data_IF_338318794004
#
_entry.id   IF_338318794004
#
_cell.length_a   1.000
_cell.length_b   1.000
_cell.length_c   1.000
_cell.angle_alpha   90.00
_cell.angle_beta   90.00
_cell.angle_gamma   90.00
#
_symmetry.space_group_name_H-M   'P 1'
#
loop_
_entity.id
_entity.type
_entity.pdbx_description
1 polymer ?
#
# COMPACT_ATOMS: atom_id res chain seq x y z
N UNK A 1 5.60 7.49 -15.69
CA UNK A 1 5.63 8.29 -14.24
C UNK A 1 6.65 7.60 -13.23
N UNK A 2 7.31 6.94 -13.16
CA UNK A 2 8.53 6.62 -11.78
C UNK A 2 9.82 6.46 -12.43
N UNK A 3 10.04 7.16 -13.64
CA UNK A 3 11.49 6.92 -14.25
C UNK A 3 11.89 8.32 -14.28
N UNK A 4 13.53 8.54 -13.65
CA UNK A 4 14.20 9.67 -13.88
C UNK A 4 14.11 10.41 -15.62
N UNK A 5 13.79 11.91 -15.55
CA UNK A 5 14.13 12.57 -16.53
C UNK A 5 14.46 14.04 -15.86
N UNK A 6 14.60 14.47 -17.59
CA UNK A 6 15.33 15.91 -17.51
C UNK A 6 14.57 16.70 -17.55
N UNK A 7 13.94 17.48 -16.15
CA UNK A 7 12.68 18.54 -16.71
C UNK A 7 13.80 20.10 -17.22
N UNK A 8 12.43 20.38 -18.08
CA UNK A 8 12.61 22.22 -18.70
C UNK A 8 12.92 22.75 -18.01
N UNK A 9 13.90 23.87 -17.38
CA UNK A 9 13.53 24.95 -16.75
C UNK A 9 12.55 25.92 -16.91
N UNK A 10 12.37 26.19 -15.74
CA UNK A 10 11.25 26.98 -15.39
C UNK A 10 9.53 26.59 -15.65
N UNK A 11 9.65 24.91 -16.17
CA UNK A 11 8.35 24.27 -16.91
C UNK A 11 7.84 23.80 -15.38
N UNK A 12 6.85 23.78 -15.47
CA UNK A 12 5.87 22.82 -13.83
C UNK A 12 5.52 21.35 -14.95
N UNK A 13 5.94 20.32 -13.71
CA UNK A 13 4.99 19.20 -14.08
C UNK A 13 3.95 18.66 -12.98
N UNK A 14 3.04 17.97 -13.35
CA UNK A 14 2.08 17.47 -12.75
C UNK A 14 2.57 16.17 -12.68
N UNK A 15 2.22 15.46 -11.17
CA UNK A 15 1.73 13.98 -11.32
C UNK A 15 0.12 13.58 -10.77
N UNK A 16 -0.54 13.07 -11.50
CA UNK A 16 -1.88 12.52 -10.98
C UNK A 16 -2.07 11.23 -10.38
N UNK A 17 -2.10 11.21 -9.04
CA UNK A 17 -1.67 10.34 -8.26
C UNK A 17 -3.51 9.54 -7.68
N UNK A 18 -4.26 9.22 -8.47
CA UNK A 18 -5.37 8.44 -8.45
C UNK A 18 -6.46 9.81 -7.71
N UNK A 19 -6.83 10.47 -8.34
CA UNK A 19 -7.25 11.88 -7.25
C UNK A 19 -6.39 12.94 -6.76
N UNK A 20 -4.89 12.32 -6.08
CA UNK A 20 -4.16 13.05 -5.81
C UNK A 20 -3.08 14.02 -6.86
N UNK A 21 -2.97 14.95 -6.26
CA UNK A 21 -1.71 15.39 -7.60
C UNK A 21 -0.45 16.12 -6.68
N UNK A 22 0.99 15.89 -6.87
CA UNK A 22 1.79 16.64 -7.24
C UNK A 22 2.24 17.41 -8.37
N UNK A 23 3.26 18.85 -8.00
CA UNK A 23 3.88 18.98 -8.92
C UNK A 23 5.25 19.46 -8.33
N UNK A 24 5.70 19.24 -9.46
CA UNK A 24 7.20 19.80 -9.46
C UNK A 24 8.06 21.08 -10.52
N UNK A 25 8.61 21.72 -10.26
CA UNK A 25 9.41 22.95 -11.30
C UNK A 25 10.71 23.13 -11.03
N UNK A 26 12.01 23.42 -11.88
CA UNK A 26 13.17 23.42 -12.03
C UNK A 26 13.44 24.50 -12.23
N UNK A 27 14.42 25.58 -11.59
CA UNK A 27 14.61 26.87 -12.18
C UNK A 27 16.48 26.81 -11.54
N UNK A 28 17.62 26.40 -12.63
CA UNK A 28 18.80 25.90 -12.52
C UNK A 28 19.22 25.45 -10.93
N UNK A 29 19.36 25.71 -9.94
CA UNK A 29 19.26 24.97 -8.58
C UNK A 29 18.40 24.57 -7.95
N UNK A 30 17.49 25.29 -8.28
CA UNK A 30 16.10 25.56 -7.72
C UNK A 30 14.99 25.17 -7.75
N UNK A 31 14.88 23.96 -6.47
CA UNK A 31 13.56 23.05 -6.80
C UNK A 31 12.14 23.96 -6.06
N UNK A 32 10.92 23.54 -6.56
CA UNK A 32 10.05 24.31 -6.48
C UNK A 32 8.94 22.81 -6.47
N UNK A 33 7.83 22.70 -4.87
CA UNK A 33 7.38 21.27 -5.26
C UNK A 33 5.65 21.93 -4.82
N UNK A 34 4.65 21.27 -5.17
CA UNK A 34 3.30 21.30 -4.28
C UNK A 34 2.24 20.23 -4.34
N UNK A 35 1.79 19.29 -3.28
CA UNK A 35 0.95 18.40 -3.03
C UNK A 35 -0.57 18.82 -3.05
N UNK A 36 -1.45 18.30 -3.69
CA UNK A 36 -2.68 18.40 -3.06
C UNK A 36 -2.96 16.81 -3.05
N UNK A 37 -3.70 17.00 -1.65
CA UNK A 37 -3.83 15.81 -1.17
C UNK A 37 -5.78 15.38 -0.90
N UNK A 38 -6.23 14.08 -0.77
CA UNK A 38 -7.19 13.68 -0.43
C UNK A 38 -7.37 12.69 0.51
N UNK A 39 -8.53 13.07 0.88
CA UNK A 39 -8.81 11.64 1.92
C UNK A 39 -8.64 9.94 1.09
N UNK A 40 -8.35 9.07 1.58
CA UNK A 40 -7.68 8.02 1.13
C UNK A 40 -9.09 7.18 0.51
N UNK A 41 -10.55 7.52 1.05
CA UNK A 41 -12.03 7.27 0.51
C UNK A 41 -12.41 7.99 -0.74
N UNK A 42 -11.63 9.02 -1.18
CA UNK A 42 -11.96 9.90 -2.34
C UNK A 42 -11.41 9.30 -3.73
N UNK A 43 -10.59 8.79 -3.80
CA UNK A 43 -10.16 7.76 -4.82
C UNK A 43 -10.25 8.02 -6.12
N UNK A 44 -9.52 8.52 -7.22
CA UNK A 44 -10.21 8.41 -8.23
C UNK A 44 -9.36 7.97 -9.14
N UNK A 45 -9.49 6.67 -10.72
CA UNK A 45 -8.85 6.22 -11.13
C UNK A 45 -8.35 7.10 -12.22
N UNK A 46 -7.48 7.59 -11.93
CA UNK A 46 -7.64 9.58 -12.78
C UNK A 46 -5.85 9.69 -13.40
N UNK A 47 -5.31 8.32 -12.75
CA UNK A 47 -3.43 8.35 -12.30
C UNK A 47 -2.70 8.52 -14.07
N UNK A 48 -2.22 9.74 -13.71
CA UNK A 48 -1.30 10.05 -15.07
C UNK A 48 0.19 10.83 -14.50
N UNK A 49 1.24 10.90 -15.65
CA UNK A 49 2.18 11.64 -15.16
C UNK A 49 3.70 11.02 -15.89
N UNK A 50 4.47 11.89 -15.86
CA UNK A 50 4.48 13.30 -15.44
C UNK A 50 3.28 14.49 -16.53
N UNK A 51 3.22 15.19 -16.53
CA UNK A 51 2.03 16.05 -17.39
C UNK A 51 2.73 17.29 -17.20
N UNK A 52 2.93 18.25 -18.81
CA UNK A 52 3.44 19.58 -18.64
C UNK A 52 1.94 20.72 -18.29
N UNK A 53 2.22 21.59 -17.02
CA UNK A 53 1.12 22.12 -16.78
C UNK A 53 1.51 23.55 -16.80
N UNK A 54 0.58 24.29 -16.42
CA UNK A 54 0.74 25.74 -15.57
C UNK A 54 1.35 25.44 -14.03
N UNK A 55 1.51 26.69 -13.72
CA UNK A 55 1.70 26.67 -12.01
C UNK A 55 0.72 26.00 -11.26
N UNK A 56 0.32 25.41 -9.99
CA UNK A 56 -0.68 25.60 -8.84
C UNK A 56 -0.99 26.38 -8.97
N UNK A 57 -2.48 26.67 -8.84
CA UNK A 57 -3.13 27.73 -8.50
C UNK A 57 -3.63 27.44 -6.55
N UNK A 58 -3.14 28.47 -6.01
CA UNK A 58 -3.77 28.08 -4.53
C UNK A 58 -3.12 27.79 -3.51
N UNK A 59 -2.29 26.67 -4.11
CA UNK A 59 -1.20 25.91 -3.21
C UNK A 59 -0.34 25.91 -2.79
N UNK A 60 0.40 26.09 -1.40
CA UNK A 60 1.44 26.19 -1.00
C UNK A 60 2.77 25.71 -1.96
N UNK A 61 3.62 25.93 -1.87
CA UNK A 61 4.85 26.31 -2.61
C UNK A 61 5.86 25.70 -1.50
N UNK A 62 6.16 24.42 -1.83
CA UNK A 62 7.48 24.04 -0.61
C UNK A 62 8.84 24.54 -1.88
N UNK A 63 9.94 25.32 -1.43
CA UNK A 63 11.21 25.13 -2.21
C UNK A 63 12.00 24.05 -1.51
N UNK A 64 12.93 23.48 -2.50
CA UNK A 64 14.58 23.38 -2.06
C UNK A 64 15.95 23.25 -3.49
N UNK A 65 16.46 23.54 -2.72
CA UNK A 65 17.83 23.84 -3.44
C UNK A 65 19.01 22.65 -3.07
N UNK A 66 19.05 22.43 -5.08
CA UNK A 66 20.08 21.13 -4.83
C UNK A 66 20.67 20.92 -6.14
N UNK A 67 21.79 20.45 -6.37
CA UNK A 67 22.10 20.37 -7.91
C UNK A 67 22.06 19.01 -7.77
N UNK A 68 20.91 18.39 -9.28
CA UNK A 68 20.52 18.00 -10.22
C UNK A 68 19.85 17.85 -11.28
N UNK A 69 20.42 16.59 -12.58
CA UNK A 69 19.92 17.07 -13.61
C UNK A 69 18.66 16.17 -14.24
N UNK A 70 18.35 15.38 -13.16
CA UNK A 70 17.69 14.09 -13.46
C UNK A 70 16.64 13.78 -12.23
N UNK A 71 14.90 14.13 -12.51
CA UNK A 71 14.32 14.23 -11.19
C UNK A 71 13.39 12.79 -11.42
N UNK A 72 12.81 12.06 -10.33
CA UNK A 72 11.71 11.14 -10.65
C UNK A 72 10.59 11.70 -9.58
N UNK A 73 9.19 11.13 -9.23
CA UNK A 73 8.87 10.44 -8.30
C UNK A 73 9.11 9.29 -8.13
N UNK A 74 9.25 8.85 -7.45
CA UNK A 74 9.10 7.94 -6.37
C UNK A 74 8.49 7.16 -4.95
N UNK A 75 7.88 6.27 -5.24
CA UNK A 75 6.98 5.35 -4.03
C UNK A 75 7.76 4.70 -3.21
N UNK A 76 7.35 5.27 -1.85
CA UNK A 76 8.03 4.40 -0.96
C UNK A 76 6.96 4.02 -0.20
N UNK A 77 7.26 2.41 0.66
CA UNK A 77 5.92 2.08 1.60
C UNK A 77 6.18 2.94 2.80
N UNK A 78 4.95 3.27 3.64
CA UNK A 78 4.80 3.56 4.52
C UNK A 78 5.66 3.66 5.93
N UNK A 79 6.41 4.62 6.71
CA UNK A 79 7.64 3.94 8.15
C UNK A 79 5.97 3.58 9.23
N UNK A 80 5.07 3.75 9.31
CA UNK A 80 3.71 3.41 10.23
C UNK A 80 3.26 2.51 9.15
N UNK A 81 3.16 1.15 9.84
CA UNK A 81 2.35 0.02 9.91
C UNK A 81 0.84 0.53 8.96
N UNK A 82 -0.34 -0.09 8.14
CA UNK A 82 -1.28 -0.51 7.90
C UNK A 82 -2.10 -1.45 8.79
N UNK A 83 -3.08 -0.65 9.89
CA UNK A 83 -4.30 -1.61 10.05
C UNK A 83 -5.86 -1.53 8.86
N UNK A 84 -5.84 -3.33 8.89
CA UNK A 84 -6.86 -3.49 7.89
C UNK A 84 -7.82 -4.08 8.54
N UNK A 85 -9.56 -3.83 8.12
CA UNK A 85 -10.20 -5.11 8.78
C UNK A 85 -10.21 -5.96 7.86
N UNK A 86 -10.49 -7.37 8.34
CA UNK A 86 -11.35 -8.42 7.18
C UNK A 86 -12.63 -8.69 7.48
N UNK A 87 -12.98 -8.53 5.93
CA UNK A 87 -14.50 -8.94 6.33
C UNK A 87 -15.13 -9.93 6.76
N UNK A 88 -16.20 -9.62 7.69
CA UNK A 88 -16.66 -11.06 8.00
C UNK A 88 -15.87 -11.95 8.84
N UNK A 89 -16.47 -12.77 10.20
CA UNK A 89 -15.70 -13.56 10.71
C UNK A 89 -14.71 -14.24 10.32
N UNK A 90 -13.75 -14.07 9.65
CA UNK A 90 -12.79 -14.94 8.64
C UNK A 90 -12.27 -16.11 9.64
N UNK A 91 -12.55 -17.60 9.86
CA UNK A 91 -12.02 -18.57 10.09
C UNK A 91 -11.36 -19.31 8.98
N UNK A 92 -9.62 -19.41 10.08
CA UNK A 92 -9.24 -19.97 8.52
C UNK A 92 -8.68 -21.73 9.77
N UNK A 93 -8.78 -22.29 9.43
CA UNK A 93 -8.67 -23.70 10.53
C UNK A 93 -7.25 -24.26 10.12
N UNK A 94 -7.21 -24.99 10.83
CA UNK A 94 -5.88 -26.01 10.84
C UNK A 94 -5.42 -26.39 9.84
N UNK A 95 -4.35 -26.00 8.90
CA UNK A 95 -3.80 -26.68 7.97
C UNK A 95 -4.56 -25.90 6.67
N UNK A 96 -5.06 -24.60 6.93
CA UNK A 96 -5.57 -24.33 5.97
C UNK A 96 -4.78 -22.62 5.67
N UNK A 97 -5.39 -22.04 5.11
CA UNK A 97 -4.59 -20.76 4.17
C UNK A 97 -5.64 -20.23 3.31
N UNK A 98 -5.74 -18.49 3.76
CA UNK A 98 -6.32 -17.34 2.59
C UNK A 98 -5.62 -16.19 2.45
N UNK A 99 -5.65 -15.61 1.02
CA UNK A 99 -5.11 -14.65 0.44
C UNK A 99 -5.81 -13.86 1.13
N UNK A 100 -5.37 -12.84 0.66
CA UNK A 100 -6.08 -11.12 0.74
C UNK A 100 -5.10 -10.39 -0.31
N UNK A 101 -5.94 -9.83 -1.01
CA UNK A 101 -5.14 -8.51 -2.14
C UNK A 101 -5.68 -6.86 -1.23
N UNK A 102 -4.42 -6.11 -1.53
CA UNK A 102 -5.38 -4.85 -1.09
C UNK A 102 -3.88 -3.82 -1.78
N UNK A 103 -4.24 -2.70 -1.74
CA UNK A 103 -3.78 -1.31 -2.56
C UNK A 103 -3.33 -0.83 -1.08
N UNK A 104 -2.13 -0.73 -1.47
CA UNK A 104 -1.78 0.07 0.32
C UNK A 104 -1.35 1.71 -0.17
N UNK A 105 -1.65 2.86 0.37
CA UNK A 105 -1.49 4.18 0.05
C UNK A 105 0.07 4.10 -0.42
N UNK A 106 1.02 4.87 -0.54
CA UNK A 106 2.52 4.80 -0.69
C UNK A 106 2.52 6.20 0.12
N UNK A 107 3.61 6.96 0.65
CA UNK A 107 4.79 8.18 0.51
C UNK A 107 5.28 8.33 -0.67
N UNK A 108 5.44 9.78 -1.42
CA UNK A 108 5.89 10.34 -2.44
C UNK A 108 6.90 10.92 -2.01
N UNK A 109 8.08 10.51 -2.91
CA UNK A 109 9.25 11.44 -2.58
C UNK A 109 9.70 11.89 -4.27
N UNK A 110 9.72 13.14 -4.35
CA UNK A 110 10.82 13.58 -5.22
C UNK A 110 12.41 13.60 -5.08
N UNK A 111 12.96 12.00 -6.10
CA UNK A 111 14.42 12.12 -5.78
C UNK A 111 15.24 13.08 -7.49
N UNK A 112 16.51 13.07 -6.73
CA UNK A 112 17.20 12.69 -7.85
C UNK A 112 17.97 11.99 -8.11
N UNK A 113 18.76 11.79 -9.49
CA UNK A 113 19.99 10.45 -9.23
C UNK A 113 20.55 10.09 -8.77
N UNK A 114 21.62 10.79 -8.19
CA UNK A 114 22.17 10.55 -6.55
C UNK A 114 21.20 10.23 -5.74
N UNK A 115 20.36 10.01 -5.50
CA UNK A 115 19.06 9.60 -4.70
C UNK A 115 18.90 10.43 -3.44
N UNK A 116 19.11 11.85 -3.84
CA UNK A 116 18.73 12.89 -2.72
C UNK A 116 17.42 13.28 -2.55
N UNK A 117 16.39 12.82 -1.98
CA UNK A 117 14.84 13.17 -1.88
C UNK A 117 14.78 14.94 -1.28
N UNK A 118 14.29 15.38 -2.23
CA UNK A 118 14.09 16.99 -2.03
C UNK A 118 13.45 17.14 -1.61
N UNK A 119 12.11 16.51 -1.71
CA UNK A 119 10.85 16.54 -1.65
C UNK A 119 9.78 15.33 -1.21
N UNK A 120 9.05 15.31 0.34
CA UNK A 120 7.92 14.05 0.55
C UNK A 120 6.65 14.63 0.86
N UNK A 121 6.00 13.66 0.62
CA UNK A 121 4.19 13.54 0.43
C UNK A 121 3.60 12.25 0.76
N UNK A 122 2.44 12.61 1.77
CA UNK A 122 1.96 11.92 1.70
C UNK A 122 0.13 12.29 0.91
N UNK A 123 -0.25 11.73 -0.05
CA UNK A 123 -1.04 12.28 -0.67
C UNK A 123 -2.56 11.36 -0.14
N UNK A 124 -2.56 10.54 0.09
CA UNK A 124 -3.75 10.33 0.45
C UNK A 124 -3.41 10.12 2.24
N UNK A 125 -4.10 10.90 2.56
CA UNK A 125 -5.33 11.17 3.80
C UNK A 125 -5.88 9.88 4.63
N UNK A 126 -5.33 9.54 5.58
CA UNK A 126 -5.44 8.15 6.55
C UNK A 126 -5.15 8.54 7.65
N UNK A 127 -6.42 8.48 8.46
CA UNK A 127 -6.63 8.72 9.81
C UNK A 127 -5.41 7.61 11.06
N UNK A 128 -4.80 8.43 11.80
CA UNK A 128 -3.62 7.05 12.70
C UNK A 128 -5.08 6.54 13.84
N UNK A 129 -4.70 5.24 14.21
CA UNK A 129 -4.95 4.23 15.24
C UNK A 129 -4.34 3.37 15.32
N UNK A 130 -4.10 2.65 16.82
CA UNK A 130 -3.56 1.89 17.50
C UNK A 130 -3.77 0.23 17.19
N UNK A 131 -2.79 -0.23 17.34
CA UNK A 131 -2.89 -2.07 17.18
C UNK A 131 -1.89 -2.66 18.16
N UNK A 132 -2.70 -3.37 19.27
CA UNK A 132 -1.80 -3.98 20.34
C UNK A 132 -2.49 -3.45 21.61
N UNK A 133 -2.00 -4.21 22.49
CA UNK A 133 -1.82 -3.39 23.60
C UNK A 133 -1.42 -1.92 24.37
N UNK A 134 -1.62 -1.15 25.15
CA UNK A 134 -1.36 0.24 25.55
C UNK A 134 0.41 0.34 25.68
N UNK A 135 0.94 -0.64 25.89
CA UNK A 135 2.38 -0.75 26.43
C UNK A 135 3.17 -1.34 25.16
N UNK A 136 2.86 -2.22 24.08
CA UNK A 136 3.57 -2.85 22.97
C UNK A 136 2.75 -3.01 21.80
N UNK A 137 1.72 -1.69 21.90
CA UNK A 137 1.19 -1.63 20.49
C UNK A 137 1.67 -0.61 19.28
N UNK A 138 1.50 -0.63 18.50
CA UNK A 138 1.81 0.22 16.93
C UNK A 138 1.30 1.25 16.59
N UNK A 139 1.46 2.62 16.38
CA UNK A 139 0.52 3.06 16.00
C UNK A 139 0.45 2.88 14.25
N UNK A 140 -0.41 2.58 14.43
CA UNK A 140 -1.03 2.89 12.51
C UNK A 140 -1.49 3.68 11.67
N UNK A 141 -1.28 3.20 10.49
CA UNK A 141 -2.36 3.92 9.81
C UNK A 141 -3.78 3.40 9.26
N UNK A 142 -4.88 3.69 9.82
CA UNK A 142 -6.22 3.38 9.50
C UNK A 142 -6.56 2.92 8.14
N UNK A 143 -7.03 1.91 7.63
CA UNK A 143 -7.44 1.70 5.92
C UNK A 143 -8.45 1.45 6.27
N UNK A 144 -9.90 2.13 5.68
CA UNK A 144 -10.82 2.10 5.39
C UNK A 144 -11.37 1.56 4.51
N UNK A 145 -10.96 0.04 4.28
CA UNK A 145 -10.88 -0.95 3.69
C UNK A 145 -11.50 -2.50 4.44
N UNK A 146 -12.43 -3.12 3.55
CA UNK A 146 -12.61 -4.32 4.69
C UNK A 146 -11.97 -5.41 3.23
N UNK A 147 -11.00 -6.51 4.05
CA UNK A 147 -10.68 -7.49 3.55
C UNK A 147 -11.40 -8.84 2.98
N UNK A 148 -11.69 -8.76 1.40
CA UNK A 148 -12.04 -10.60 1.24
C UNK A 148 -11.19 -11.55 0.79
N UNK A 149 -11.37 -12.68 2.14
CA UNK A 149 -10.71 -13.51 1.43
C UNK A 149 -10.69 -14.02 0.54
N UNK A 150 -9.64 -14.43 -0.74
CA UNK A 150 -9.88 -15.73 -1.69
C UNK A 150 -9.33 -16.74 -0.87
N UNK A 151 -10.22 -17.87 -1.26
CA UNK A 151 -9.61 -19.38 -1.08
C UNK A 151 -8.60 -19.86 -2.27
N UNK A 152 -8.10 -20.67 -1.96
CA UNK A 152 -7.16 -21.59 -3.34
C UNK A 152 -7.69 -22.09 -4.22
N UNK A 153 -9.29 -22.26 -4.31
CA UNK A 153 -9.46 -22.87 -5.33
C UNK A 153 -11.03 -21.99 -6.11
N UNK A 154 -11.23 -20.46 -5.60
CA UNK A 154 -12.14 -19.49 -5.61
C UNK A 154 -11.57 -18.92 -7.12
N UNK A 155 -11.61 -19.17 -8.03
CA UNK A 155 -11.45 -18.67 -9.16
C UNK A 155 -12.50 -17.78 -9.96
N UNK A 156 -12.56 -16.49 -9.68
CA UNK A 156 -13.57 -15.75 -10.99
C UNK A 156 -14.90 -15.24 -10.26
N UNK A 157 -14.78 -14.84 -8.81
CA UNK A 157 -15.95 -14.09 -8.51
C UNK A 157 -16.14 -12.61 -8.59
N UNK A 158 -14.39 -12.30 -9.04
CA UNK A 158 -14.72 -10.97 -10.08
C UNK A 158 -14.98 -11.10 -11.36
N UNK A 159 -14.04 -11.95 -11.96
CA UNK A 159 -14.38 -12.55 -13.03
C UNK A 159 -15.66 -12.67 -13.80
N UNK A 160 -16.75 -13.05 -12.86
CA UNK A 160 -18.50 -13.65 -13.09
C UNK A 160 -19.07 -12.35 -12.50
N UNK A 161 -18.83 -11.12 -12.44
CA UNK A 161 -19.54 -10.52 -12.81
C UNK A 161 -20.02 -9.98 -14.25
N UNK A 162 -20.75 -10.94 -14.83
CA UNK A 162 -21.14 -10.87 -16.28
C UNK A 162 -22.70 -10.42 -16.24
N UNK A 163 -22.87 -9.12 -16.95
CA UNK A 163 -24.23 -8.39 -17.02
C UNK A 163 -25.42 -9.26 -17.08
N UNK A 164 -25.47 -10.75 -16.89
CA UNK A 164 -26.72 -11.86 -17.60
C UNK A 164 -27.30 -12.32 -16.30
N UNK A 165 -26.62 -12.34 -14.94
CA UNK A 165 -26.94 -13.09 -13.74
C UNK A 165 -26.39 -12.19 -12.58
N UNK A 166 -27.16 -11.53 -11.90
CA UNK A 166 -26.67 -10.60 -10.52
C UNK A 166 -27.50 -11.91 -9.76
N UNK A 167 -26.20 -12.15 -8.91
CA UNK A 167 -26.04 -12.48 -7.66
C UNK A 167 -26.68 -11.21 -6.91
N UNK A 168 -27.76 -11.16 -6.19
CA UNK A 168 -28.38 -10.36 -5.09
C UNK A 168 -27.88 -10.30 -4.02
N UNK A 169 -26.59 -9.79 -4.10
CA UNK A 169 -26.37 -9.54 -2.91
C UNK A 169 -26.88 -8.51 -2.24
N UNK A 170 -26.35 -8.61 -0.92
CA UNK A 170 -27.25 -7.26 -0.07
C UNK A 170 -26.11 -5.93 -0.55
N UNK A 171 -26.58 -5.30 -0.57
CA UNK A 171 -26.54 -3.27 -1.17
C UNK A 171 -25.02 -3.22 -0.29
N UNK A 172 -24.83 -3.53 0.60
CA UNK A 172 -23.66 -2.82 1.41
C UNK A 172 -22.33 -3.94 0.93
N UNK A 173 -22.45 -5.30 0.58
CA UNK A 173 -21.75 -5.97 0.18
C UNK A 173 -21.59 -5.42 -0.77
N UNK A 174 -22.26 -5.30 -1.76
CA UNK A 174 -21.44 -4.56 -2.89
C UNK A 174 -21.00 -3.58 -3.41
N UNK A 175 -21.31 -2.48 -2.41
CA UNK A 175 -20.65 -1.02 -2.31
C UNK A 175 -19.03 -1.29 -2.04
N UNK A 176 -19.02 -2.67 -1.20
CA UNK A 176 -17.76 -2.57 -0.10
C UNK A 176 -17.06 -3.42 -1.08
N UNK A 177 -17.19 -4.46 -2.02
CA UNK A 177 -16.78 -5.36 -3.55
C UNK A 177 -15.89 -4.29 -4.09
N UNK A 178 -17.54 -2.99 -4.53
CA UNK A 178 -16.83 -2.07 -5.50
C UNK A 178 -15.64 -1.41 -5.43
N UNK A 179 -16.08 -0.46 -4.09
CA UNK A 179 -14.87 0.03 -3.36
C UNK A 179 -13.03 -1.00 -3.43
N UNK A 180 -13.25 -2.27 -3.02
CA UNK A 180 -12.36 -2.96 -3.14
C UNK A 180 -11.55 -2.82 -4.46
N UNK A 181 -12.74 -3.67 -5.36
CA UNK A 181 -12.39 -3.04 -7.15
C UNK A 181 -11.36 -1.69 -6.96
N UNK A 182 -12.27 -0.88 -6.54
CA UNK A 182 -12.00 0.75 -7.06
C UNK A 182 -10.30 0.59 -7.14
N UNK A 183 -9.92 0.42 -5.46
CA UNK A 183 -8.58 0.84 -4.83
C UNK A 183 -7.49 0.08 -5.82
N UNK A 184 -8.04 -1.60 -5.70
CA UNK A 184 -7.05 -2.28 -6.84
C UNK A 184 -7.31 -2.31 -8.20
N UNK A 185 -7.89 -1.36 -8.61
CA UNK A 185 -7.67 -0.77 -9.94
C UNK A 185 -6.47 0.74 -10.00
N UNK A 186 -6.30 0.97 -9.02
CA UNK A 186 -5.65 2.32 -8.83
C UNK A 186 -4.01 2.39 -9.30
N UNK A 187 -3.09 3.23 -9.96
CA UNK A 187 -1.83 2.75 -10.30
C UNK A 187 -1.13 3.34 -9.19
N UNK A 188 -1.29 4.17 -8.58
CA UNK A 188 -0.34 4.82 -7.70
C UNK A 188 -0.42 4.16 -6.31
N UNK A 189 -1.35 3.07 -6.30
CA UNK A 189 -1.31 2.65 -5.00
C UNK A 189 -0.02 1.04 -4.71
N UNK A 190 0.15 0.55 -4.00
CA UNK A 190 1.26 -0.86 -4.12
C UNK A 190 0.09 -1.68 -3.64
N UNK A 191 0.21 -2.30 -4.87
CA UNK A 191 -0.67 -3.79 -4.85
C UNK A 191 0.19 -4.85 -4.01
N UNK A 192 -0.46 -5.49 -3.03
CA UNK A 192 0.06 -6.28 -2.56
C UNK A 192 -0.71 -7.36 -1.97
N UNK A 193 -0.25 -8.60 -1.98
CA UNK A 193 -0.71 -9.96 -2.06
C UNK A 193 -0.47 -10.13 -0.43
N UNK A 194 -1.05 -10.36 0.63
CA UNK A 194 -1.17 -11.32 1.72
C UNK A 194 -1.57 -12.71 2.12
N UNK A 195 -0.48 -13.53 2.32
CA UNK A 195 -1.37 -14.90 2.34
C UNK A 195 -1.18 -14.96 4.22
N UNK A 196 -2.59 -15.40 4.79
CA UNK A 196 -2.36 -15.97 6.51
C UNK A 196 -2.44 -17.76 6.10
N UNK A 197 -1.87 -18.04 6.74
CA UNK A 197 -1.80 -19.63 7.26
C UNK A 197 -1.22 -19.50 8.69
N UNK A 198 -2.43 -20.51 8.69
CA UNK A 198 -2.54 -21.26 9.63
C UNK A 198 -1.95 -23.10 10.13
N UNK A 199 -0.96 -22.95 10.79
CA UNK A 199 -0.03 -24.29 11.18
C UNK A 199 -0.60 -24.51 12.69
N UNK A 200 -1.43 -23.56 13.25
CA UNK A 200 -1.69 -24.24 14.85
C UNK A 200 -2.70 -25.34 14.98
N UNK A 201 -3.23 -25.90 16.16
CA UNK A 201 -4.01 -26.75 16.30
C UNK A 201 -5.63 -25.77 16.39
N UNK A 202 -5.77 -24.93 16.58
CA UNK A 202 -6.82 -24.16 16.42
C UNK A 202 -7.30 -23.24 15.43
N UNK A 203 -8.37 -22.77 14.82
CA UNK A 203 -9.11 -22.13 14.55
C UNK A 203 -8.82 -20.88 14.41
N UNK A 204 -7.99 -20.27 13.04
CA UNK A 204 -7.57 -18.68 13.59
C UNK A 204 -8.48 -17.67 13.14
N UNK A 205 -9.33 -16.65 14.15
CA UNK A 205 -10.04 -15.64 13.63
C UNK A 205 -9.00 -14.56 13.76
N UNK A 206 -9.42 -14.29 12.20
CA UNK A 206 -8.72 -12.93 11.22
C UNK A 206 -9.69 -11.59 11.35
N UNK A 207 -9.86 -10.42 12.30
CA UNK A 207 -10.54 -9.83 12.24
C UNK A 207 -9.88 -8.40 11.97
N UNK A 208 -8.73 -8.27 12.22
CA UNK A 208 -8.50 -7.15 11.47
C UNK A 208 -6.53 -7.70 10.94
N UNK A 209 -6.29 -6.81 11.00
CA UNK A 209 -4.40 -7.05 9.75
C UNK A 209 -3.70 -5.56 10.08
N UNK A 210 -2.51 -6.24 10.76
CA UNK A 210 -1.34 -5.08 11.04
C UNK A 210 -0.52 -5.52 9.63
N UNK A 211 -0.05 -4.65 8.48
CA UNK A 211 1.01 -4.54 7.60
C UNK A 211 2.08 -4.09 7.61
N UNK A 212 2.87 -4.47 8.07
CA UNK A 212 4.44 -4.18 8.51
C UNK A 212 5.21 -3.59 6.56
N UNK A 213 5.33 -2.53 6.23
CA UNK A 213 5.99 -2.38 5.29
C UNK A 213 7.02 -1.94 4.59
N UNK A 214 7.89 -1.68 6.60
CA UNK A 214 9.40 -1.25 6.20
C UNK A 214 10.21 -2.24 5.42
N UNK A 215 10.11 -3.53 5.16
CA UNK A 215 10.98 -4.21 5.00
C UNK A 215 10.27 -4.89 3.04
N UNK A 216 9.61 -4.29 2.42
CA UNK A 216 8.93 -4.34 1.54
C UNK A 216 9.54 -3.48 -0.08
N UNK A 217 9.91 -4.36 -0.89
CA UNK A 217 10.08 -3.85 -2.30
C UNK A 217 9.15 -3.25 -2.68
N UNK A 218 9.23 -2.32 -3.77
CA UNK A 218 8.63 -2.16 -4.70
C UNK A 218 8.88 -1.95 -5.88
N UNK A 219 8.07 -2.77 -6.71
CA UNK A 219 8.27 -2.98 -8.58
C UNK A 219 7.37 -2.17 -9.48
N UNK A 220 7.59 -2.17 -10.50
CA UNK A 220 7.06 -1.76 -11.34
C UNK A 220 6.41 -3.21 -12.78
N UNK A 221 5.04 -3.25 -12.28
CA UNK A 221 4.88 -3.98 -13.19
C UNK A 221 3.79 -3.62 -14.18
N UNK A 222 4.00 -3.38 -15.72
CA UNK A 222 3.62 -2.49 -16.54
C UNK A 222 3.61 -1.45 -16.02
N UNK A 223 2.10 -0.57 -15.99
CA UNK A 223 1.60 0.62 -15.60
C UNK A 223 1.62 0.61 -13.75
N UNK A 224 1.83 -0.09 -13.26
CA UNK A 224 1.00 -0.43 -11.51
C UNK A 224 2.19 -0.40 -10.35
N UNK A 225 2.41 -0.07 -9.56
CA UNK A 225 3.23 -0.90 -8.31
C UNK A 225 2.72 -2.31 -8.26
N UNK A 226 3.47 -2.89 -7.82
CA UNK A 226 3.34 -3.94 -6.71
C UNK A 226 4.65 -4.29 -5.89
N UNK A 227 4.36 -5.37 -4.89
CA UNK A 227 5.22 -4.96 -3.41
C UNK A 227 5.16 -6.83 -3.69
N UNK A 228 5.98 -7.18 -2.82
CA UNK A 228 6.39 -8.61 -2.16
C UNK A 228 5.22 -8.88 -1.58
N UNK A 229 5.10 -10.20 -1.80
CA UNK A 229 4.18 -11.21 -1.03
C UNK A 229 3.90 -11.27 0.37
N UNK A 230 3.18 -10.48 1.80
CA UNK A 230 3.28 -11.06 2.66
C UNK A 230 2.29 -12.30 3.50
N UNK A 231 3.90 -13.20 3.82
CA UNK A 231 3.34 -14.30 4.66
C UNK A 231 3.14 -14.35 5.82
N UNK A 232 1.76 -14.61 6.48
CA UNK A 232 1.39 -14.51 7.87
C UNK A 232 1.60 -15.82 8.30
N UNK A 233 2.11 -16.43 9.44
CA UNK A 233 1.67 -17.88 9.81
C UNK A 233 1.69 -18.07 11.01
N UNK A 234 0.54 -18.31 11.24
CA UNK A 234 0.36 -18.57 13.40
C UNK A 234 0.63 -20.44 13.51
N UNK A 235 2.21 -20.12 13.94
CA UNK A 235 2.59 -21.38 14.29
C UNK A 235 1.90 -22.38 15.13
N UNK A 236 2.69 -23.38 15.48
CA UNK A 236 1.89 -24.48 16.48
C UNK A 236 2.10 -24.54 17.77
N UNK A 237 3.20 -23.14 18.14
CA UNK A 237 3.53 -22.40 19.20
C UNK A 237 2.24 -21.61 19.56
N UNK A 238 1.62 -21.63 19.19
CA UNK A 238 0.36 -19.99 18.99
C UNK A 238 1.35 -18.69 18.79
N UNK A 239 2.83 -18.75 18.03
CA UNK A 239 3.30 -17.90 17.40
C UNK A 239 2.53 -17.20 16.24
N UNK A 240 3.09 -16.07 15.92
CA UNK A 240 2.45 -15.23 14.78
C UNK A 240 3.83 -14.96 14.16
N UNK A 241 4.32 -14.93 12.90
CA UNK A 241 5.59 -15.07 11.87
C UNK A 241 4.91 -14.57 11.09
N UNK A 242 5.80 -13.09 10.51
CA UNK A 242 5.68 -12.21 8.96
C UNK A 242 6.50 -12.56 8.12
N UNK A 243 6.68 -13.23 7.30
CA UNK A 243 8.04 -13.18 5.95
C UNK A 243 7.53 -12.41 5.34
N UNK A 244 8.72 -12.05 4.26
CA UNK A 244 8.50 -11.19 2.66
C UNK A 244 8.71 -12.16 1.70
N UNK A 245 7.84 -12.61 0.74
CA UNK A 245 8.06 -13.21 -0.91
C UNK A 245 8.26 -12.83 -1.61
N UNK A 246 9.47 -12.19 -1.91
CA UNK A 246 9.93 -11.39 -3.45
C UNK A 246 9.35 -12.54 -4.66
N UNK A 247 9.63 -13.83 -4.54
CA UNK A 247 9.73 -14.87 -5.81
C UNK A 247 8.83 -14.71 -7.05
N UNK A 248 7.69 -14.19 -6.63
CA UNK A 248 6.86 -13.90 -8.35
C UNK A 248 7.05 -12.62 -8.68
N UNK A 249 8.15 -11.64 -7.95
CA UNK A 249 8.14 -10.16 -8.48
C UNK A 249 9.91 -10.19 -8.94
N UNK A 250 10.68 -10.89 -8.48
CA UNK A 250 12.27 -10.97 -8.58
C UNK A 250 12.83 -10.55 -9.75
N UNK A 251 11.95 -10.43 -11.12
CA UNK A 251 12.47 -10.71 -12.38
C UNK A 251 11.45 -9.17 -13.11
N UNK A 252 10.74 -8.18 -11.90
CA UNK A 252 10.50 -6.85 -12.32
C UNK A 252 11.25 -5.81 -12.10
N UNK A 253 11.46 -4.84 -13.27
CA UNK A 253 11.81 -3.59 -12.14
C UNK A 253 11.56 -2.90 -10.99
N UNK A 254 13.14 -2.54 -9.94
CA UNK A 254 13.05 -2.21 -8.13
C UNK A 254 12.82 -0.83 -8.83
N UNK A 255 11.95 -0.02 -8.14
CA UNK A 255 11.19 0.97 -7.69
C UNK A 255 11.90 1.21 -6.74
N UNK A 256 11.58 0.62 -5.50
CA UNK A 256 12.26 0.58 -3.94
C UNK A 256 12.59 -0.60 -3.66
N UNK A 257 13.70 -0.58 -2.84
CA UNK A 257 14.48 -1.03 -2.11
C UNK A 257 14.62 -1.47 -1.03
N UNK A 258 14.01 -2.32 -0.05
CA UNK A 258 14.21 -2.29 1.14
C UNK A 258 15.49 -1.96 2.16
N UNK A 259 15.81 -1.84 2.64
CA UNK A 259 17.10 -2.15 3.41
C UNK A 259 17.73 -3.06 4.33
N UNK A 260 16.54 -4.05 4.64
CA UNK A 260 17.12 -5.23 4.78
C UNK A 260 16.18 -6.48 4.39
N UNK A 261 16.46 -6.87 2.69
CA UNK A 261 16.03 -8.10 2.19
C UNK A 261 16.32 -9.21 2.68
N UNK A 262 15.45 -10.25 3.25
CA UNK A 262 16.19 -11.33 4.33
C UNK A 262 15.74 -12.01 5.61
N UNK A 263 15.82 -10.62 6.18
CA UNK A 263 15.18 -11.20 7.46
C UNK A 263 13.96 -11.59 7.82
N UNK A 264 13.76 -12.76 7.91
CA UNK A 264 12.72 -13.31 8.53
C UNK A 264 12.48 -12.72 9.83
N UNK A 265 11.38 -11.46 9.62
CA UNK A 265 10.59 -10.87 11.05
C UNK A 265 10.41 -11.93 12.04
N UNK A 266 10.72 -12.86 12.63
CA UNK A 266 10.07 -13.26 14.00
C UNK A 266 9.82 -11.85 14.52
N UNK A 267 8.63 -11.59 14.52
CA UNK A 267 7.49 -10.83 15.52
C UNK A 267 7.70 -11.69 16.50
N UNK A 268 8.81 -12.42 16.96
CA UNK A 268 8.59 -13.12 18.62
C UNK A 268 8.52 -11.74 19.54
N UNK A 269 7.32 -11.78 20.21
CA UNK A 269 7.17 -11.50 21.74
C UNK A 269 7.54 -9.95 21.73
N UNK A 270 6.56 -9.04 21.74
CA UNK A 270 5.77 -8.41 22.85
C UNK A 270 4.22 -8.79 22.74
N UNK A 271 3.90 -9.71 23.58
CA UNK A 271 2.67 -9.74 24.57
C UNK A 271 2.28 -11.17 24.06
N UNK A 272 2.40 -12.11 25.02
CA UNK A 272 1.60 -12.86 24.88
C UNK A 272 0.23 -12.72 25.67
N UNK A 273 -0.64 -11.29 25.59
CA UNK A 273 -1.70 -10.66 25.30
C UNK A 273 -1.90 -10.34 23.87
N UNK A 274 -1.06 -10.50 22.65
CA UNK A 274 -1.79 -10.50 21.57
C UNK A 274 -2.55 -11.26 20.77
N UNK A 275 -2.75 -12.52 21.53
CA UNK A 275 -3.47 -13.27 21.26
C UNK A 275 -5.10 -13.08 21.23
N UNK A 276 -5.17 -11.72 21.94
CA UNK A 276 -6.64 -11.24 22.20
C UNK A 276 -7.26 -9.99 21.18
N UNK A 277 -5.43 -9.89 20.43
CA UNK A 277 -5.97 -8.44 19.83
C UNK A 277 -6.71 -8.84 18.67
N UNK A 278 -5.94 -9.60 17.41
CA UNK A 278 -6.41 -10.63 16.63
C UNK A 278 -7.92 -11.02 16.61
N UNK A 279 -8.44 -11.85 17.75
CA UNK A 279 -9.25 -12.27 18.04
C UNK A 279 -10.63 -11.36 18.85
N UNK A 280 -10.72 -10.25 18.85
CA UNK A 280 -11.30 -9.14 20.01
C UNK A 280 -11.84 -10.08 20.99
N UNK A 281 -11.07 -10.34 21.84
CA UNK A 281 -11.22 -10.08 23.36
C UNK A 281 -10.52 -9.21 24.33
#
# INVERSE_FOLDING_TARGET
>A
MWNFFVPKESQWYCWKLDGASLWMRKNGEEWRFAASSIPFKQIQNDSAGPLFVDAPSELSIAFAVAPGKKAALRPHPSTAPYLVSARNDVKIYPGTEAQFDIALPPIFRIELENGLSLFESLPFVTPYTWFGDKVSGDLCLSLPIELDPQCKNEQGYFERIDSNNPISLDPIMQESLQRAAQYLSCRSLIHCKIVVKNRSKEPLNVKRLAIFTSLMNVYQKQDNLVSDTVIITAAADDSLQTNIDDSAYKNLPKIHAAPKTGLNELLVMKGVSFLRSIAGL
#
